data_IF_006779934149
#
_entry.id   IF_006779934149
#
_cell.length_a   1.000
_cell.length_b   1.000
_cell.length_c   1.000
_cell.angle_alpha   90.00
_cell.angle_beta   90.00
_cell.angle_gamma   90.00
#
_symmetry.space_group_name_H-M   'P 1'
#
loop_
_entity.id
_entity.type
_entity.pdbx_description
1 polymer ?
#
# COMPACT_ATOMS: atom_id res chain seq x y z
N UNK A 1 19.83 -4.51 27.56
CA UNK A 1 19.37 -5.25 26.12
C UNK A 1 18.50 -4.44 26.14
N UNK A 2 18.25 -3.78 25.12
CA UNK A 2 17.48 -2.75 24.17
C UNK A 2 16.66 -3.60 22.75
N UNK A 3 15.65 -4.17 22.85
CA UNK A 3 15.69 -4.75 21.31
C UNK A 3 14.36 -3.52 20.53
N UNK A 4 14.98 -2.44 18.97
CA UNK A 4 13.85 -2.46 18.77
C UNK A 4 12.96 -2.91 18.20
N UNK A 5 11.66 -2.91 18.51
CA UNK A 5 10.37 -3.38 17.98
C UNK A 5 9.48 -2.70 17.17
N UNK A 6 9.28 -2.95 16.19
CA UNK A 6 8.58 -2.05 15.09
C UNK A 6 6.68 -1.69 15.39
N UNK A 7 6.44 -0.82 15.28
CA UNK A 7 5.07 0.03 15.92
C UNK A 7 3.91 -0.41 14.86
N UNK A 8 2.89 -1.63 16.17
CA UNK A 8 2.00 -2.34 15.02
C UNK A 8 0.53 -1.91 15.47
N UNK A 9 0.10 -1.06 16.55
CA UNK A 9 -0.45 -0.12 17.26
C UNK A 9 -1.76 0.30 16.16
N UNK A 10 -2.94 0.49 16.30
CA UNK A 10 -3.61 1.26 16.08
C UNK A 10 -3.33 3.08 15.84
N UNK A 11 -3.26 2.83 14.27
CA UNK A 11 -2.69 4.58 14.10
C UNK A 11 -3.69 5.22 13.24
N UNK A 12 -3.63 6.87 13.16
CA UNK A 12 -4.88 7.27 12.09
C UNK A 12 -3.93 8.51 12.17
N UNK A 13 -3.52 8.55 11.06
CA UNK A 13 -2.60 9.99 9.89
C UNK A 13 -3.95 10.81 8.93
N UNK A 14 -4.14 12.06 9.31
CA UNK A 14 -4.61 13.25 8.26
C UNK A 14 -3.83 13.60 7.35
N UNK A 15 -4.28 13.84 6.53
CA UNK A 15 -3.44 14.54 5.06
C UNK A 15 -3.93 15.75 5.33
N UNK A 16 -3.33 17.10 5.34
CA UNK A 16 -4.29 18.02 5.03
C UNK A 16 -3.04 18.81 3.74
N UNK A 17 -3.79 19.92 3.32
CA UNK A 17 -3.17 20.56 2.48
C UNK A 17 -2.24 21.74 3.00
N UNK A 18 -1.48 22.79 1.86
CA UNK A 18 -0.76 23.43 2.03
C UNK A 18 -1.63 24.56 2.92
N UNK A 19 -2.62 24.62 2.45
CA UNK A 19 -3.77 25.40 3.10
C UNK A 19 -4.04 25.43 4.71
N UNK A 20 -4.23 24.10 4.59
CA UNK A 20 -4.73 23.52 6.43
C UNK A 20 -6.04 22.76 5.90
N UNK A 21 -6.38 22.42 5.06
CA UNK A 21 -7.72 21.66 4.69
C UNK A 21 -7.67 20.14 4.62
N UNK A 22 -8.38 19.78 5.26
CA UNK A 22 -8.42 18.17 5.38
C UNK A 22 -8.58 17.33 4.10
N UNK A 23 -7.66 16.92 3.37
CA UNK A 23 -7.65 15.70 2.39
C UNK A 23 -8.39 14.67 2.03
N UNK A 24 -7.56 13.79 2.70
CA UNK A 24 -8.11 12.23 3.26
C UNK A 24 -7.49 12.13 4.70
N UNK A 25 -8.42 10.84 5.12
CA UNK A 25 -7.58 9.84 6.76
C UNK A 25 -7.42 8.49 6.00
N UNK A 26 -5.97 8.39 6.55
CA UNK A 26 -5.56 7.04 6.60
C UNK A 26 -5.67 6.26 7.94
N UNK A 27 -6.13 5.25 8.07
CA UNK A 27 -6.36 4.50 9.48
C UNK A 27 -5.68 3.12 9.18
N UNK A 28 -4.81 2.90 10.24
CA UNK A 28 -4.21 1.21 10.52
C UNK A 28 -5.05 0.95 11.76
N UNK A 29 -6.18 -0.16 11.71
CA UNK A 29 -7.00 -0.42 12.07
C UNK A 29 -6.37 -1.37 13.45
N UNK A 30 -7.09 -1.44 14.18
CA UNK A 30 -6.33 -2.77 15.68
C UNK A 30 -6.64 -3.94 14.71
N UNK A 31 -5.37 -4.77 15.17
CA UNK A 31 -5.38 -6.44 14.28
C UNK A 31 -6.46 -7.57 15.02
N UNK A 32 -6.86 -6.94 16.01
CA UNK A 32 -7.99 -7.38 16.97
C UNK A 32 -9.57 -7.48 16.06
N UNK A 33 -9.85 -6.32 15.56
CA UNK A 33 -10.78 -6.11 15.49
C UNK A 33 -11.38 -5.98 13.64
N UNK A 34 -10.82 -6.88 12.73
CA UNK A 34 -10.84 -6.84 11.49
C UNK A 34 -10.27 -7.86 10.78
N UNK A 35 -9.59 -8.60 11.60
CA UNK A 35 -8.76 -9.98 11.18
C UNK A 35 -7.69 -9.45 10.33
N UNK A 36 -7.26 -8.66 9.72
CA UNK A 36 -6.28 -7.89 8.97
C UNK A 36 -6.19 -6.73 9.30
N UNK A 37 -4.47 -6.45 9.30
CA UNK A 37 -4.19 -4.76 9.47
C UNK A 37 -4.05 -3.85 8.33
N UNK A 38 -5.07 -4.48 7.35
CA UNK A 38 -5.42 -3.19 6.30
C UNK A 38 -5.23 -2.00 6.18
N UNK A 39 -4.29 -0.93 6.00
CA UNK A 39 -4.86 0.24 6.33
C UNK A 39 -6.16 0.41 5.19
N UNK A 40 -7.22 1.43 6.07
CA UNK A 40 -8.40 1.84 5.30
C UNK A 40 -8.30 3.37 4.81
N UNK A 41 -8.57 4.02 3.84
CA UNK A 41 -8.62 4.62 3.30
C UNK A 41 -9.80 5.89 3.21
N UNK A 42 -10.25 7.08 3.87
CA UNK A 42 -11.08 7.70 4.14
C UNK A 42 -11.16 9.25 3.44
N UNK A 43 -11.92 9.44 2.43
CA UNK A 43 -11.65 11.15 2.21
C UNK A 43 -12.58 11.81 3.36
N UNK A 44 -11.87 13.59 3.22
CA UNK A 44 -12.03 14.43 3.99
C UNK A 44 -13.77 14.53 4.67
N UNK A 45 -14.25 13.92 4.01
CA UNK A 45 -15.92 14.07 4.90
C UNK A 45 -16.32 12.53 5.65
N UNK A 46 -15.16 11.79 5.90
CA UNK A 46 -15.13 10.85 6.79
C UNK A 46 -15.83 9.38 5.44
N UNK A 47 -16.53 9.67 4.74
CA UNK A 47 -16.74 8.37 3.68
C UNK A 47 -15.77 7.26 3.35
N UNK A 48 -15.29 5.99 3.47
CA UNK A 48 -14.70 5.31 3.71
C UNK A 48 -14.45 5.17 2.03
N UNK A 49 -13.12 5.23 1.77
CA UNK A 49 -12.85 5.15 0.05
C UNK A 49 -12.54 3.85 -0.60
N UNK A 50 -12.08 3.08 0.27
CA UNK A 50 -11.28 1.68 0.07
C UNK A 50 -9.88 1.35 1.32
N UNK A 51 -9.20 0.05 0.82
CA UNK A 51 -8.23 -0.29 1.62
C UNK A 51 -7.01 -0.60 0.53
N UNK A 52 -6.18 -0.98 1.59
CA UNK A 52 -4.52 -1.53 0.77
C UNK A 52 -3.79 -2.48 1.24
N UNK A 53 -4.00 -3.91 0.80
CA UNK A 53 -4.08 -5.30 1.42
C UNK A 53 -2.47 -5.07 1.00
N UNK A 54 -1.98 -6.29 1.64
CA UNK A 54 -0.56 -6.78 1.60
C UNK A 54 -1.20 -8.49 0.68
N UNK A 55 -0.25 -8.72 -0.30
CA UNK A 55 -0.75 -9.84 -0.51
C UNK A 55 0.89 -10.23 -1.50
N UNK A 56 2.00 -10.38 -0.70
CA UNK A 56 3.44 -10.33 -1.36
C UNK A 56 3.05 -12.12 -2.28
N UNK A 57 3.70 -11.66 -3.55
CA UNK A 57 4.74 -13.22 -4.12
C UNK A 57 5.28 -13.98 -3.22
N UNK A 58 4.80 -15.32 -2.63
CA UNK A 58 6.03 -16.21 -2.17
C UNK A 58 6.57 -17.22 -2.55
N UNK A 59 7.63 -17.93 -2.44
CA UNK A 59 8.35 -18.88 -2.70
C UNK A 59 8.06 -19.95 -1.93
N UNK A 60 7.47 -20.89 -2.61
CA UNK A 60 7.12 -22.34 -2.01
C UNK A 60 7.85 -23.52 -2.10
N UNK A 61 9.07 -23.36 -3.03
CA UNK A 61 10.38 -24.12 -2.94
C UNK A 61 10.80 -24.70 -1.83
N UNK A 62 10.73 -24.61 -0.86
CA UNK A 62 11.19 -25.63 0.27
C UNK A 62 10.13 -25.87 1.66
N UNK A 63 10.85 -26.78 2.40
CA UNK A 63 10.45 -27.87 3.54
C UNK A 63 10.19 -27.05 4.59
N UNK A 64 10.53 -25.90 5.23
CA UNK A 64 10.01 -25.08 6.14
C UNK A 64 10.38 -23.22 6.17
N UNK A 65 10.50 -22.82 5.32
CA UNK A 65 10.29 -21.67 4.64
C UNK A 65 9.85 -20.46 3.58
N UNK A 66 8.40 -20.12 4.39
CA UNK A 66 7.72 -19.30 2.67
C UNK A 66 8.85 -18.06 3.08
N UNK A 67 9.35 -17.61 1.60
CA UNK A 67 10.05 -16.44 1.14
C UNK A 67 9.79 -15.51 0.73
N UNK A 68 9.37 -14.42 0.86
CA UNK A 68 8.89 -12.95 -0.19
C UNK A 68 9.80 -12.68 -1.32
N UNK A 69 9.13 -13.06 -2.13
CA UNK A 69 9.89 -13.39 -3.50
C UNK A 69 9.52 -11.90 -4.17
N UNK A 70 8.60 -10.69 -3.94
CA UNK A 70 7.81 -10.27 -4.24
C UNK A 70 7.06 -9.14 -3.55
N UNK A 71 6.98 -7.93 -3.12
CA UNK A 71 5.85 -7.14 -2.26
C UNK A 71 5.17 -6.79 -3.19
N UNK A 72 3.80 -7.08 -3.10
CA UNK A 72 2.88 -6.94 -4.30
C UNK A 72 1.49 -6.35 -3.08
N UNK A 73 1.15 -5.32 -3.26
CA UNK A 73 -0.51 -4.91 -3.02
C UNK A 73 -1.98 -4.61 -3.64
N UNK A 74 -2.81 -5.20 -3.03
CA UNK A 74 -3.86 -4.62 -3.91
C UNK A 74 -4.72 -3.44 -3.36
N UNK A 75 -5.26 -2.72 -3.92
CA UNK A 75 -5.78 -1.09 -3.90
C UNK A 75 -7.44 -1.36 -4.03
N UNK A 76 -8.34 -1.71 -2.74
CA UNK A 76 -9.78 -2.07 -2.77
C UNK A 76 -10.97 -0.73 -2.56
N UNK A 77 -11.46 -0.62 -3.92
CA UNK A 77 -13.01 0.68 -3.18
C UNK A 77 -13.55 -0.27 -2.19
N UNK A 78 -14.19 0.84 -1.73
CA UNK A 78 -14.83 0.77 -0.02
C UNK A 78 -16.17 -1.16 -0.31
N UNK A 79 -16.38 -1.03 -1.60
CA UNK A 79 -16.90 -2.70 -1.50
C UNK A 79 -16.10 -3.91 -2.03
N UNK A 80 -14.86 -3.90 -1.90
CA UNK A 80 -14.09 -4.76 -2.21
C UNK A 80 -13.59 -5.44 -3.39
N UNK A 81 -14.02 -4.39 -4.15
CA UNK A 81 -13.57 -4.94 -5.31
C UNK A 81 -12.16 -4.15 -5.55
N UNK A 82 -10.78 -5.02 -6.52
CA UNK A 82 -10.21 -4.59 -6.78
C UNK A 82 -9.99 -3.75 -7.57
N UNK A 83 -9.77 -2.20 -7.66
CA UNK A 83 -8.81 -1.48 -9.06
C UNK A 83 -8.06 -1.64 -9.42
N UNK A 84 -6.76 -1.70 -8.53
CA UNK A 84 -5.03 -1.53 -8.70
C UNK A 84 -4.59 -2.59 -7.84
N UNK A 85 -2.96 -3.33 -8.79
CA UNK A 85 -2.59 -3.79 -7.90
C UNK A 85 -1.03 -2.90 -7.85
N UNK A 86 -0.32 -2.91 -6.86
CA UNK A 86 1.17 -2.20 -6.63
C UNK A 86 2.04 -3.13 -6.70
N UNK A 87 2.82 -3.29 -7.45
CA UNK A 87 4.07 -3.79 -7.30
C UNK A 87 4.79 -3.43 -6.82
N UNK A 88 6.46 -4.13 -6.31
CA UNK A 88 7.29 -3.54 -5.60
C UNK A 88 8.57 -3.54 -7.07
N UNK A 89 8.66 -2.80 -7.95
CA UNK A 89 9.49 -3.24 -9.00
C UNK A 89 10.86 -3.53 -8.99
N UNK A 90 11.21 -4.93 -9.09
CA UNK A 90 12.13 -6.06 -9.14
C UNK A 90 13.12 -5.63 -10.79
N UNK A 91 14.43 -5.34 -10.07
CA UNK A 91 15.37 -5.33 -11.57
C UNK A 91 15.27 -6.99 -12.15
N UNK A 92 15.57 -6.87 -13.39
CA UNK A 92 15.72 -7.89 -14.13
C UNK A 92 17.20 -8.99 -13.78
N UNK A 93 16.77 -10.11 -13.33
CA UNK A 93 18.12 -10.92 -13.16
C UNK A 93 18.67 -10.70 -11.91
N UNK A 94 18.16 -10.19 -10.76
CA UNK A 94 18.76 -10.34 -9.02
C UNK A 94 17.43 -11.03 -8.32
N UNK A 95 18.08 -12.18 -7.99
CA UNK A 95 16.85 -13.42 -7.04
C UNK A 95 17.53 -12.58 -5.61
N UNK A 96 17.40 -11.30 -5.30
CA UNK A 96 18.04 -11.10 -4.34
C UNK A 96 15.87 -10.48 -3.72
N UNK A 97 15.95 -11.12 -2.20
CA UNK A 97 14.81 -10.63 -1.81
C UNK A 97 14.68 -9.08 -2.24
N UNK A 98 13.11 -9.05 -2.50
CA UNK A 98 12.32 -8.14 -3.19
C UNK A 98 12.72 -6.18 -2.25
N UNK A 99 13.35 -7.08 -1.10
CA UNK A 99 12.90 -5.70 0.06
C UNK A 99 14.09 -3.96 0.11
N UNK A 100 14.65 -4.38 -0.98
CA UNK A 100 15.68 -3.09 -1.16
C UNK A 100 15.04 -1.73 -2.05
N UNK A 101 13.51 -2.47 -2.39
CA UNK A 101 13.23 -1.39 -3.93
C UNK A 101 12.24 -0.26 -3.60
N UNK A 102 12.07 1.02 -2.91
CA UNK A 102 11.13 1.67 -2.98
C UNK A 102 9.98 2.01 -4.02
N UNK A 103 10.89 1.63 -5.40
CA UNK A 103 10.09 1.80 -6.67
C UNK A 103 8.81 0.75 -6.74
N UNK A 104 7.52 1.02 -6.83
CA UNK A 104 6.59 0.66 -7.25
C UNK A 104 5.74 0.89 -8.43
N UNK A 105 5.12 0.01 -9.34
CA UNK A 105 4.53 -0.13 -10.42
C UNK A 105 3.04 0.10 -10.14
N UNK A 106 2.46 0.28 -10.48
CA UNK A 106 0.88 0.38 -10.17
C UNK A 106 0.15 -0.21 -11.83
N UNK A 107 -0.38 -1.03 -11.77
CA UNK A 107 -1.04 -1.48 -12.97
C UNK A 107 -3.01 -1.48 -12.22
N UNK A 108 -3.44 -1.36 -13.79
CA UNK A 108 -4.95 -1.58 -13.28
C UNK A 108 -5.53 -3.42 -13.40
N UNK A 109 -6.52 -3.28 -13.72
CA UNK A 109 -7.06 -5.31 -13.46
C UNK A 109 -7.01 -6.03 -14.67
N UNK A 110 -6.56 -4.86 -15.98
CA UNK A 110 -6.05 -5.15 -17.32
C UNK A 110 -4.52 -5.58 -17.43
N UNK A 111 -3.88 -5.03 -16.45
CA UNK A 111 -2.34 -5.04 -16.39
C UNK A 111 -2.02 -3.70 -16.99
N UNK A 112 -2.49 -2.52 -17.37
CA UNK A 112 -2.04 -1.29 -17.87
C UNK A 112 -1.08 -0.89 -17.00
N UNK A 113 -0.01 0.14 -16.98
CA UNK A 113 0.23 0.76 -15.92
C UNK A 113 -0.39 2.04 -15.90
N UNK A 114 -1.07 2.65 -14.66
CA UNK A 114 -1.37 4.00 -14.31
C UNK A 114 -0.73 4.54 -13.81
N UNK A 115 0.07 4.23 -12.94
CA UNK A 115 0.84 4.72 -12.18
C UNK A 115 2.67 4.42 -11.36
N UNK A 116 3.42 5.18 -11.59
CA UNK A 116 4.79 4.92 -11.14
C UNK A 116 5.47 5.65 -9.96
N UNK A 117 5.52 5.01 -8.69
CA UNK A 117 6.49 5.66 -7.96
C UNK A 117 7.74 5.70 -7.86
N UNK A 118 8.67 6.14 -7.59
CA UNK A 118 10.29 6.41 -7.85
C UNK A 118 10.88 5.99 -6.38
N UNK A 119 10.00 6.43 -5.61
CA UNK A 119 10.52 5.94 -3.97
C UNK A 119 10.94 7.46 -3.51
N UNK A 120 10.28 8.53 -4.22
CA UNK A 120 10.50 10.18 -3.69
C UNK A 120 9.04 10.69 -4.69
N UNK A 121 8.94 10.51 -6.00
CA UNK A 121 7.66 11.15 -6.55
C UNK A 121 6.43 9.78 -7.24
N UNK A 122 5.75 10.30 -7.16
CA UNK A 122 4.04 9.36 -7.85
C UNK A 122 4.15 10.13 -9.36
N UNK A 123 4.61 9.21 -10.29
CA UNK A 123 4.15 9.77 -11.69
C UNK A 123 2.66 9.39 -11.76
N UNK A 124 1.89 9.45 -12.25
CA UNK A 124 0.27 9.25 -12.63
C UNK A 124 0.31 9.42 -14.43
N UNK A 125 0.07 8.00 -14.87
CA UNK A 125 -0.17 8.38 -16.42
C UNK A 125 -1.13 8.96 -16.99
N UNK A 126 -2.28 8.99 -16.73
CA UNK A 126 -3.38 9.26 -17.28
C UNK A 126 -4.38 9.57 -15.90
N UNK A 127 -5.40 10.39 -15.98
CA UNK A 127 -6.41 10.69 -15.02
C UNK A 127 -7.03 9.78 -14.33
N UNK A 128 -6.66 9.86 -13.09
CA UNK A 128 -7.75 8.37 -12.37
C UNK A 128 -9.01 8.59 -12.00
N UNK A 129 -9.63 8.46 -11.89
CA UNK A 129 -11.08 8.02 -11.02
C UNK A 129 -10.86 8.19 -9.54
N UNK A 130 -11.31 9.60 -8.58
CA UNK A 130 -10.76 9.98 -7.82
C UNK A 130 -11.05 8.88 -6.56
N UNK A 131 -12.02 7.88 -6.46
CA UNK A 131 -11.23 6.61 -5.15
C UNK A 131 -10.24 6.00 -5.44
N UNK A 132 -9.96 5.52 -6.68
CA UNK A 132 -8.88 4.91 -7.46
C UNK A 132 -7.40 5.89 -7.17
N UNK A 133 -7.73 7.37 -7.32
CA UNK A 133 -6.99 8.34 -7.47
C UNK A 133 -6.29 8.44 -5.48
N UNK A 134 -7.23 8.60 -5.05
CA UNK A 134 -6.35 8.94 -3.60
C UNK A 134 -5.87 7.96 -3.14
N UNK A 135 -6.44 6.07 -3.59
CA UNK A 135 -5.60 5.23 -3.02
C UNK A 135 -4.41 4.75 -3.62
N UNK A 136 -4.48 5.45 -5.00
CA UNK A 136 -2.64 5.23 -5.13
C UNK A 136 -2.00 6.47 -5.07
N UNK A 137 -2.56 7.87 -4.33
CA UNK A 137 -1.82 8.59 -3.60
C UNK A 137 -1.49 8.45 -2.55
N UNK A 138 -1.89 7.72 -1.49
CA UNK A 138 -2.14 7.28 0.25
C UNK A 138 -0.98 6.02 0.17
N UNK A 139 -1.46 5.49 -0.76
CA UNK A 139 -0.15 4.02 -0.97
C UNK A 139 1.18 3.53 -0.61
N UNK A 140 2.02 4.99 -0.61
CA UNK A 140 2.90 5.14 -0.01
C UNK A 140 3.16 4.94 1.51
N UNK A 141 2.19 5.81 2.01
CA UNK A 141 1.95 5.90 3.73
C UNK A 141 1.14 4.68 4.01
N UNK A 142 0.32 4.21 3.32
CA UNK A 142 0.05 2.96 3.17
C UNK A 142 1.07 1.66 3.67
N UNK A 143 2.30 2.27 2.94
CA UNK A 143 3.01 0.62 2.88
C UNK A 143 3.62 0.98 3.74
N UNK A 144 4.27 1.83 4.49
CA UNK A 144 4.50 2.38 5.64
C UNK A 144 3.99 2.04 7.09
N UNK A 145 3.14 2.23 6.97
CA UNK A 145 2.37 1.73 8.01
C UNK A 145 1.62 0.03 8.42
N UNK A 146 1.94 -0.55 6.89
CA UNK A 146 1.78 -2.28 6.58
C UNK A 146 3.64 -2.59 7.42
N UNK A 147 4.49 -2.08 6.77
CA UNK A 147 5.60 -2.83 7.33
C UNK A 147 5.67 -2.33 9.18
N UNK A 148 5.13 -1.24 9.69
CA UNK A 148 5.19 -1.53 11.02
C UNK A 148 6.72 -0.23 10.96
N UNK A 149 5.98 1.40 11.56
CA UNK A 149 6.57 2.56 11.83
C UNK A 149 7.56 2.82 13.11
#
# INVERSE_FOLDING_TARGET
MFAVERDYSRTVLQAVSPEGEPVFIIERPDSSAEGSVAPILYAADGRRIGRIDSDPLLDGRGMDRWRIMQDRWRLRDADGAIHCNAEQRVYRGLFKAPSDSKKVDYADSAGMRIAHFNGRWLHVEFPLPDPLQLLVVASPIAFDLLDGA
#
